data_IF_122599978410
#
_entry.id   IF_122599978410
#
_cell.length_a   1.000
_cell.length_b   1.000
_cell.length_c   1.000
_cell.angle_alpha   90.00
_cell.angle_beta   90.00
_cell.angle_gamma   90.00
#
_symmetry.space_group_name_H-M   'P 1'
#
loop_
_entity.id
_entity.type
_entity.pdbx_description
1 polymer ?
#
# COMPACT_ATOMS: atom_id res chain seq x y z
N UNK A 1 -6.03 -10.80 -13.26
CA UNK A 1 -5.09 -12.14 -13.53
C UNK A 1 -5.48 -13.02 -13.07
N UNK A 2 -4.71 -14.45 -13.94
CA UNK A 2 -5.59 -15.53 -12.55
C UNK A 2 -3.83 -15.68 -11.58
N UNK A 3 -3.92 -15.85 -10.72
CA UNK A 3 -2.66 -16.31 -10.11
C UNK A 3 -2.96 -17.53 -9.66
N UNK A 4 -1.72 -18.39 -9.15
CA UNK A 4 -1.31 -19.57 -8.20
C UNK A 4 -1.35 -19.52 -7.00
N UNK A 5 -2.34 -19.96 -5.72
CA UNK A 5 -1.80 -20.51 -4.38
C UNK A 5 -0.30 -21.16 -4.28
N UNK A 6 0.18 -21.04 -3.86
CA UNK A 6 1.93 -21.64 -3.46
C UNK A 6 1.83 -21.58 -1.83
N UNK A 7 1.36 -22.52 -1.11
CA UNK A 7 2.04 -22.95 0.27
C UNK A 7 3.65 -23.48 0.25
N UNK A 8 3.81 -22.85 1.22
CA UNK A 8 5.10 -23.42 1.96
C UNK A 8 5.05 -24.00 2.88
N UNK A 9 6.73 -24.63 3.34
CA UNK A 9 6.07 -25.68 4.68
C UNK A 9 6.37 -24.62 5.96
N UNK A 10 6.45 -23.54 5.92
CA UNK A 10 6.95 -22.41 6.88
C UNK A 10 5.22 -21.98 7.32
N UNK A 11 4.35 -22.04 6.55
CA UNK A 11 3.08 -21.65 6.60
C UNK A 11 2.47 -20.32 5.64
N UNK A 12 3.70 -20.16 5.26
CA UNK A 12 3.84 -18.96 4.02
C UNK A 12 2.62 -18.96 2.66
N UNK A 13 1.91 -18.11 2.29
CA UNK A 13 0.94 -18.48 0.93
C UNK A 13 1.72 -17.12 0.14
N UNK A 14 1.61 -17.57 -1.08
CA UNK A 14 1.69 -16.61 -1.63
C UNK A 14 0.82 -16.78 -2.80
N UNK A 15 -0.06 -15.93 -3.37
CA UNK A 15 -0.70 -15.65 -4.74
C UNK A 15 0.32 -15.10 -5.86
N UNK A 16 0.62 -15.85 -6.84
CA UNK A 16 1.81 -15.88 -7.91
C UNK A 16 1.21 -15.89 -9.29
N UNK A 17 1.30 -15.23 -10.26
CA UNK A 17 1.53 -15.09 -11.79
C UNK A 17 2.59 -16.49 -11.99
N UNK A 18 2.13 -16.76 -13.24
CA UNK A 18 3.34 -17.96 -13.87
C UNK A 18 4.90 -17.35 -13.96
N UNK A 19 5.26 -15.53 -14.49
CA UNK A 19 6.51 -15.45 -13.90
C UNK A 19 6.81 -14.64 -12.70
N UNK A 20 6.32 -15.56 -11.50
CA UNK A 20 6.50 -15.30 -10.12
C UNK A 20 6.11 -14.16 -9.66
N UNK A 21 5.75 -13.57 -10.19
CA UNK A 21 5.08 -12.10 -9.70
C UNK A 21 3.77 -11.97 -8.74
N UNK A 22 4.16 -11.67 -7.58
CA UNK A 22 2.60 -11.68 -6.33
C UNK A 22 1.67 -10.66 -7.25
N UNK A 23 0.47 -11.39 -7.35
CA UNK A 23 -0.78 -10.60 -7.43
C UNK A 23 -2.11 -11.45 -6.88
N UNK A 24 -2.95 -10.49 -6.30
CA UNK A 24 -4.45 -10.86 -5.98
C UNK A 24 -5.31 -9.91 -5.86
N UNK A 25 -6.74 -9.84 -6.65
CA UNK A 25 -7.05 -8.45 -6.31
C UNK A 25 -7.74 -8.13 -5.12
N UNK A 26 -8.51 -9.32 -4.67
CA UNK A 26 -9.59 -9.70 -3.55
C UNK A 26 -8.95 -10.15 -2.10
N UNK A 27 -7.45 -9.71 -2.02
CA UNK A 27 -6.86 -10.15 -0.64
C UNK A 27 -5.30 -9.69 -0.31
N UNK A 28 -4.45 -9.89 0.58
CA UNK A 28 -3.01 -10.06 0.26
C UNK A 28 -2.61 -11.10 -0.55
N UNK A 29 -1.70 -10.33 -1.30
CA UNK A 29 -0.82 -11.54 -2.06
C UNK A 29 0.40 -12.61 -1.99
N UNK A 30 0.44 -11.95 -0.31
CA UNK A 30 1.27 -12.64 0.29
C UNK A 30 1.03 -12.90 1.99
N UNK A 31 1.05 -13.62 2.67
CA UNK A 31 0.53 -13.90 4.21
C UNK A 31 1.37 -14.92 4.39
N UNK A 32 2.11 -14.19 5.75
CA UNK A 32 3.18 -14.95 6.51
C UNK A 32 2.75 -15.80 7.84
N UNK A 33 3.31 -16.70 8.21
CA UNK A 33 3.13 -17.00 9.58
C UNK A 33 3.11 -16.35 10.77
N UNK A 34 3.87 -15.50 10.70
CA UNK A 34 3.79 -14.40 11.94
C UNK A 34 2.87 -13.73 11.83
N UNK A 35 1.80 -13.22 10.69
CA UNK A 35 0.82 -12.67 10.74
C UNK A 35 0.72 -11.59 10.00
N UNK A 36 2.16 -11.15 9.47
CA UNK A 36 2.54 -10.08 8.25
C UNK A 36 1.65 -10.50 6.71
N UNK A 37 1.05 -9.18 6.30
CA UNK A 37 0.09 -9.43 4.99
C UNK A 37 0.65 -8.16 3.98
N UNK A 38 0.93 -8.80 2.59
CA UNK A 38 1.55 -7.76 1.69
C UNK A 38 0.36 -7.77 0.68
N UNK A 39 -0.86 -6.84 0.06
CA UNK A 39 -0.68 -6.95 -1.20
C UNK A 39 -0.14 -6.47 -2.27
N UNK A 40 -0.62 -6.64 -3.50
CA UNK A 40 0.20 -6.91 -4.89
C UNK A 40 -0.37 -7.10 -5.75
N UNK A 41 -0.51 -6.23 -6.87
CA UNK A 41 -1.19 -6.23 -8.15
C UNK A 41 0.08 -6.48 -9.15
N UNK A 42 0.10 -6.99 -9.81
CA UNK A 42 0.86 -7.43 -11.07
C UNK A 42 2.27 -7.20 -11.00
N UNK A 43 2.90 -7.76 -9.85
CA UNK A 43 4.24 -7.78 -9.15
C UNK A 43 4.53 -6.43 -8.42
N UNK A 44 3.30 -5.20 -8.32
CA UNK A 44 3.68 -3.92 -7.38
C UNK A 44 2.86 -3.90 -6.41
N UNK A 45 3.68 -3.10 -5.27
CA UNK A 45 3.04 -3.78 -4.31
C UNK A 45 1.86 -2.39 -4.18
N UNK A 46 0.89 -2.67 -3.88
CA UNK A 46 -0.74 -2.26 -4.02
C UNK A 46 -1.98 -2.49 -3.55
N UNK A 47 -2.79 -1.41 -2.73
CA UNK A 47 -4.20 -1.19 -2.42
C UNK A 47 -4.22 0.21 -2.58
N UNK A 48 -5.56 -0.05 -2.74
CA UNK A 48 -6.72 1.26 -2.70
C UNK A 48 -7.39 1.71 -1.38
N UNK A 49 -7.87 0.31 -0.80
CA UNK A 49 -8.80 0.95 0.82
C UNK A 49 -8.25 1.08 1.75
N UNK A 50 -6.59 0.73 1.88
CA UNK A 50 -5.99 0.27 3.03
C UNK A 50 -4.67 0.43 3.33
N UNK A 51 -3.66 -0.04 4.08
CA UNK A 51 -2.16 -0.34 3.79
C UNK A 51 -2.05 -1.38 2.77
N UNK A 52 -0.92 -1.05 1.64
CA UNK A 52 -0.63 -2.33 1.10
C UNK A 52 0.70 -3.29 1.67
N UNK A 53 1.04 -2.80 3.05
CA UNK A 53 1.58 -3.40 3.85
C UNK A 53 1.25 -3.44 5.46
N UNK A 54 0.84 -4.39 5.53
CA UNK A 54 0.59 -4.65 7.59
C UNK A 54 1.59 -5.84 8.17
N UNK A 55 2.04 -5.12 8.89
CA UNK A 55 2.99 -6.34 10.15
C UNK A 55 2.52 -6.44 11.20
N UNK A 56 2.29 -7.53 11.33
CA UNK A 56 2.43 -7.91 13.05
C UNK A 56 2.16 -6.99 14.49
N UNK A 57 3.55 -6.01 13.96
CA UNK A 57 3.63 -5.33 15.16
C UNK A 57 3.24 -4.43 15.15
N UNK A 58 2.47 -3.75 14.04
CA UNK A 58 0.98 -2.96 13.99
C UNK A 58 1.49 -1.70 13.01
N UNK A 59 2.58 -1.90 12.65
CA UNK A 59 3.13 -0.99 11.61
C UNK A 59 2.46 -0.94 9.79
N UNK A 60 2.17 -0.05 9.47
CA UNK A 60 1.81 0.11 8.34
C UNK A 60 1.95 1.08 6.72
N UNK A 61 2.27 0.46 6.04
CA UNK A 61 2.20 0.81 4.66
C UNK A 61 1.57 1.22 3.44
N UNK A 62 1.21 2.05 3.16
CA UNK A 62 0.52 2.45 1.80
C UNK A 62 1.50 2.77 0.74
N UNK A 63 0.95 1.61 -0.14
CA UNK A 63 1.56 1.99 -1.78
C UNK A 63 0.49 2.04 -2.80
N UNK A 64 0.03 2.41 -3.79
CA UNK A 64 -0.42 2.30 -5.43
C UNK A 64 0.30 2.23 -5.93
N UNK A 65 0.82 1.08 -7.38
CA UNK A 65 1.11 1.18 -8.06
C UNK A 65 2.78 0.66 -7.98
N UNK A 66 3.10 0.44 -6.51
CA UNK A 66 4.27 -0.14 -6.14
C UNK A 66 5.01 1.26 -6.09
N UNK A 67 4.47 2.35 -5.48
CA UNK A 67 4.85 3.90 -5.01
C UNK A 67 4.34 3.95 -3.65
N UNK A 68 4.83 4.76 -2.75
CA UNK A 68 4.21 4.91 -1.46
C UNK A 68 3.21 6.32 -1.80
N UNK A 69 2.07 6.42 -1.20
CA UNK A 69 1.05 7.22 -1.87
C UNK A 69 -0.04 7.22 -0.75
N UNK A 70 -0.19 8.50 0.36
CA UNK A 70 -1.71 8.05 1.03
C UNK A 70 -1.77 9.39 0.80
N UNK A 71 -3.23 9.80 0.23
CA UNK A 71 -3.79 11.18 0.54
C UNK A 71 -4.31 11.68 1.97
N UNK A 72 -4.78 10.54 2.76
CA UNK A 72 -5.86 11.37 3.87
C UNK A 72 -4.96 10.97 4.82
N UNK A 73 -3.44 10.49 4.86
CA UNK A 73 -2.71 10.67 5.96
C UNK A 73 -1.32 10.53 6.05
N UNK A 74 -0.72 10.11 7.07
CA UNK A 74 0.81 9.71 6.37
C UNK A 74 0.99 7.81 5.55
N UNK A 75 1.98 7.89 4.67
CA UNK A 75 2.12 6.85 4.08
C UNK A 75 2.81 5.44 4.49
N UNK A 76 3.50 5.94 5.77
CA UNK A 76 3.98 5.02 6.99
C UNK A 76 3.12 5.60 8.60
N UNK A 77 3.03 4.05 9.42
CA UNK A 77 2.44 4.57 10.32
C UNK A 77 3.14 3.59 11.33
N UNK A 78 4.22 4.13 11.56
CA UNK A 78 5.14 2.78 12.55
C UNK A 78 4.23 3.18 14.06
N UNK A 79 3.76 1.86 14.74
CA UNK A 79 3.72 1.87 15.97
C UNK A 79 4.38 2.88 17.66
N UNK A 80 5.68 2.99 17.17
CA UNK A 80 6.40 3.69 17.46
C UNK A 80 5.96 5.49 17.54
N UNK A 81 5.16 5.77 17.05
CA UNK A 81 4.23 6.96 16.31
C UNK A 81 5.33 7.84 15.43
N UNK A 82 6.04 7.17 14.84
CA UNK A 82 6.90 7.78 13.46
C UNK A 82 5.85 7.66 12.64
N UNK A 83 5.61 8.64 11.46
CA UNK A 83 4.81 9.27 10.57
C UNK A 83 5.67 9.63 9.43
N UNK A 84 5.43 8.95 7.85
CA UNK A 84 6.11 10.01 6.78
C UNK A 84 5.09 9.84 5.65
N UNK A 85 5.16 10.86 5.25
CA UNK A 85 4.09 11.28 4.13
C UNK A 85 4.85 11.09 2.78
N UNK A 86 3.75 10.85 1.58
CA UNK A 86 4.41 10.37 0.56
C UNK A 86 2.87 10.45 -0.19
N UNK A 87 3.60 11.06 -1.41
CA UNK A 87 2.38 11.17 -2.71
C UNK A 87 3.03 10.97 -3.81
N UNK A 88 3.32 9.81 -4.66
CA UNK A 88 2.92 9.13 -5.63
C UNK A 88 4.76 8.70 -5.53
N UNK A 89 5.30 8.74 -4.57
CA UNK A 89 6.29 7.97 -4.08
C UNK A 89 7.83 9.12 -3.92
N UNK A 90 7.06 10.73 -4.14
CA UNK A 90 7.87 11.51 -3.33
C UNK A 90 6.98 12.17 -1.85
N UNK A 91 8.67 11.86 -0.64
CA UNK A 91 8.43 12.37 0.47
C UNK A 91 8.13 14.01 0.58
N UNK A 92 7.00 14.05 1.46
CA UNK A 92 6.76 15.46 2.12
C UNK A 92 6.70 15.85 3.59
N UNK A 93 7.00 16.86 4.06
CA UNK A 93 6.40 16.88 5.28
C UNK A 93 5.26 16.81 5.66
N UNK A 94 5.02 16.89 6.78
CA UNK A 94 3.15 16.63 7.05
C UNK A 94 2.28 18.42 6.29
N UNK A 95 3.01 19.16 6.35
CA UNK A 95 2.70 20.75 6.82
C UNK A 95 2.73 21.02 4.69
N UNK A 96 3.80 20.47 4.51
CA UNK A 96 3.44 20.15 2.70
C UNK A 96 2.32 19.19 2.42
N UNK A 97 2.66 18.34 2.90
CA UNK A 97 1.37 16.99 1.88
C UNK A 97 -0.07 18.27 2.46
N UNK A 98 -0.70 18.68 3.44
CA UNK A 98 -1.96 18.83 4.08
C UNK A 98 -1.38 19.88 2.66
N UNK A 99 -1.09 21.05 2.44
CA UNK A 99 -0.91 22.16 1.00
C UNK A 99 -1.28 21.32 0.08
N UNK A 100 -0.23 20.09 -0.36
CA UNK A 100 -0.69 19.48 -1.66
C UNK A 100 -2.13 18.96 -1.87
N UNK A 101 -3.15 18.71 -0.90
CA UNK A 101 -4.02 17.98 -0.80
C UNK A 101 -4.96 19.08 -0.91
N UNK A 102 -5.28 20.36 -0.17
CA UNK A 102 -6.03 21.23 -0.17
C UNK A 102 -6.12 21.91 -1.75
N UNK A 103 -4.49 21.96 -2.16
CA UNK A 103 -4.43 22.61 -3.58
C UNK A 103 -5.29 21.46 -4.76
N UNK A 104 -4.88 20.46 -4.57
CA UNK A 104 -5.68 19.04 -5.06
C UNK A 104 -7.31 19.33 -4.77
N UNK A 105 -7.98 18.91 -3.97
CA UNK A 105 -9.50 19.54 -3.42
C UNK A 105 -9.59 20.86 -4.11
N UNK A 106 -8.67 21.93 -3.96
CA UNK A 106 -9.52 23.10 -4.69
C UNK A 106 -9.55 23.28 -6.44
N UNK A 107 -8.89 22.67 -6.99
CA UNK A 107 -9.36 22.30 -8.40
C UNK A 107 -10.18 21.68 -8.55
N UNK A 108 -9.85 20.62 -8.14
CA UNK A 108 -11.40 19.33 -8.38
C UNK A 108 -12.60 20.14 -8.12
N UNK A 109 -12.85 21.28 -7.30
CA UNK A 109 -14.21 21.82 -7.10
C UNK A 109 -14.16 22.71 -8.13
N UNK A 110 -13.60 23.41 -8.79
CA UNK A 110 -13.48 24.43 -9.77
C UNK A 110 -13.39 24.13 -11.17
N UNK A 111 -12.91 22.38 -11.02
CA UNK A 111 -13.19 21.73 -12.53
C UNK A 111 -14.38 21.04 -12.61
N UNK A 112 -15.18 21.05 -11.77
CA UNK A 112 -16.33 20.53 -11.91
C UNK A 112 -17.84 21.26 -11.81
N UNK A 113 -17.54 22.50 -12.05
CA UNK A 113 -18.16 23.72 -12.39
C UNK A 113 -18.51 23.74 -14.35
#
# INVERSE_FOLDING_TARGET
MKSILTFYKDGTKFWELYNGELHREDGPAAEYPNGDKEWWINGKCHREDGPAIECKNGDKTWWINGKRHREDGPAYEGTNGVKWWYLNGIEYTEQQHKYQMRGKKLKKILHEK
#
